data_IF_049870980928
#
_entry.id   IF_049870980928
#
_cell.length_a   1.000
_cell.length_b   1.000
_cell.length_c   1.000
_cell.angle_alpha   90.00
_cell.angle_beta   90.00
_cell.angle_gamma   90.00
#
_symmetry.space_group_name_H-M   'P 1'
#
loop_
_entity.id
_entity.type
_entity.pdbx_description
1 polymer ?
#
# COMPACT_ATOMS: atom_id res chain seq x y z
N UNK A 1 -1.26 21.18 17.79
CA UNK A 1 -0.40 20.10 18.44
C UNK A 1 -0.32 20.05 20.07
N UNK A 2 -1.27 20.73 20.92
CA UNK A 2 -1.76 20.54 22.17
C UNK A 2 -3.03 19.32 21.59
N UNK A 3 -4.25 20.06 21.00
CA UNK A 3 -5.18 19.44 20.99
C UNK A 3 -5.20 17.92 20.47
N UNK A 4 -4.52 17.58 20.05
CA UNK A 4 -4.53 15.95 19.12
C UNK A 4 -4.33 15.19 20.15
N UNK A 5 -3.80 15.54 21.57
CA UNK A 5 -3.48 14.32 22.26
C UNK A 5 -3.79 13.98 23.13
N UNK A 6 -5.02 15.37 23.49
CA UNK A 6 -6.40 14.62 24.74
C UNK A 6 -7.28 13.69 24.02
N UNK A 7 -7.10 13.46 22.32
CA UNK A 7 -8.30 12.57 21.69
C UNK A 7 -7.32 11.78 22.01
N UNK A 8 -5.78 11.15 21.68
CA UNK A 8 -5.56 9.56 21.34
C UNK A 8 -5.64 9.30 22.75
N UNK A 9 -5.58 9.39 23.66
CA UNK A 9 -6.30 9.28 24.86
C UNK A 9 -7.11 7.82 25.07
N UNK A 10 -8.59 9.41 24.90
CA UNK A 10 -9.63 8.59 24.35
C UNK A 10 -9.73 7.79 23.76
N UNK A 11 -9.27 7.79 22.63
CA UNK A 11 -9.10 6.84 21.61
C UNK A 11 -8.69 5.27 21.94
N UNK A 12 -7.53 5.39 22.41
CA UNK A 12 -6.65 4.20 23.25
C UNK A 12 -8.06 3.54 23.67
N UNK A 13 -8.47 4.27 25.00
CA UNK A 13 -9.48 3.66 25.88
C UNK A 13 -11.02 3.00 25.39
N UNK A 14 -11.10 3.59 24.61
CA UNK A 14 -12.34 3.14 23.64
C UNK A 14 -11.96 1.96 22.44
N UNK A 15 -10.42 1.64 22.02
CA UNK A 15 -9.86 0.38 21.49
C UNK A 15 -10.00 -0.83 22.60
N UNK A 16 -9.77 -0.23 23.90
CA UNK A 16 -9.29 -1.16 24.78
C UNK A 16 -10.54 -1.85 25.34
N UNK A 17 -11.75 -1.27 25.34
CA UNK A 17 -12.80 -1.64 25.71
C UNK A 17 -13.30 -2.45 24.71
N UNK A 18 -13.22 -2.04 23.29
CA UNK A 18 -13.73 -2.92 22.27
C UNK A 18 -12.92 -3.98 21.77
N UNK A 19 -12.68 -5.03 22.80
CA UNK A 19 -11.40 -5.99 22.39
C UNK A 19 -11.82 -6.94 21.44
N UNK A 20 -13.27 -6.64 20.99
CA UNK A 20 -13.59 -7.69 19.82
C UNK A 20 -14.05 -7.07 18.57
N UNK A 21 -13.97 -5.54 18.41
CA UNK A 21 -14.04 -4.99 16.76
C UNK A 21 -12.71 -5.23 16.19
N UNK A 22 -13.26 -5.74 15.31
CA UNK A 22 -11.94 -5.59 13.96
C UNK A 22 -11.36 -4.68 13.46
N UNK A 23 -12.26 -3.85 12.97
CA UNK A 23 -11.68 -2.80 12.63
C UNK A 23 -12.69 -1.07 13.34
N UNK A 24 -11.96 -0.40 13.54
CA UNK A 24 -12.53 1.35 13.91
C UNK A 24 -12.27 2.15 13.04
N UNK A 25 -13.30 2.21 12.60
CA UNK A 25 -13.12 3.86 11.70
C UNK A 25 -13.35 5.15 12.22
N UNK A 26 -13.01 5.94 12.55
CA UNK A 26 -12.69 7.30 13.45
C UNK A 26 -13.22 8.65 12.13
N UNK A 27 -13.85 8.85 12.43
CA UNK A 27 -13.95 10.46 11.67
C UNK A 27 -14.21 10.89 12.79
N UNK A 28 -13.22 12.09 12.92
CA UNK A 28 -13.45 13.55 13.61
C UNK A 28 -12.84 14.43 12.97
N UNK A 29 -14.05 15.68 13.24
CA UNK A 29 -14.93 16.66 12.63
C UNK A 29 -14.01 18.11 13.67
N UNK A 30 -12.76 18.67 13.23
CA UNK A 30 -12.30 19.62 13.91
C UNK A 30 -12.59 21.21 13.39
N UNK A 31 -13.37 21.92 13.79
CA UNK A 31 -14.31 22.98 13.16
C UNK A 31 -14.61 22.38 11.31
N UNK A 32 -13.87 23.10 10.44
CA UNK A 32 -14.34 22.94 8.96
C UNK A 32 -13.79 21.37 8.19
N UNK A 33 -13.16 21.33 8.75
CA UNK A 33 -12.17 20.08 8.16
C UNK A 33 -12.34 18.66 9.24
N UNK A 34 -12.36 17.68 7.96
CA UNK A 34 -12.49 16.52 8.56
C UNK A 34 -11.31 15.50 8.42
N UNK A 35 -11.21 15.11 9.75
CA UNK A 35 -9.44 14.18 9.95
C UNK A 35 -10.19 12.52 9.72
N UNK A 36 -9.48 11.90 8.90
CA UNK A 36 -10.11 10.30 9.05
C UNK A 36 -8.82 9.59 9.72
N UNK A 37 -9.17 8.73 10.62
CA UNK A 37 -8.30 7.96 11.31
C UNK A 37 -8.88 6.17 11.75
N UNK A 38 -7.77 5.78 10.99
CA UNK A 38 -8.59 4.30 11.12
C UNK A 38 -7.86 3.30 11.98
N UNK A 39 -8.33 2.72 13.10
CA UNK A 39 -7.71 2.27 14.43
C UNK A 39 -8.41 0.92 14.10
N UNK A 40 -7.13 0.17 14.12
CA UNK A 40 -7.74 -1.33 13.76
C UNK A 40 -6.55 -2.14 15.27
N UNK A 41 -7.66 -3.38 15.67
CA UNK A 41 -6.79 -3.98 16.66
C UNK A 41 -5.38 -4.69 15.46
N UNK A 42 -4.20 -4.67 15.55
CA UNK A 42 -2.87 -4.50 15.09
C UNK A 42 -2.85 -6.15 14.90
N UNK A 43 -3.32 -6.79 15.16
CA UNK A 43 -2.87 -8.18 15.38
C UNK A 43 -4.14 -9.26 14.61
N UNK A 44 -5.22 -8.78 13.75
CA UNK A 44 -5.86 -9.65 12.88
C UNK A 44 -6.10 -8.70 11.88
N UNK A 45 -5.82 -7.02 11.40
CA UNK A 45 -5.85 -6.92 10.24
C UNK A 45 -5.21 -8.00 9.07
N UNK A 46 -5.63 -8.19 7.83
CA UNK A 46 -5.14 -8.86 7.06
C UNK A 46 -5.30 -8.68 5.45
N UNK A 47 -5.73 -7.05 5.94
CA UNK A 47 -6.38 -6.54 4.21
C UNK A 47 -6.14 -5.01 4.10
N UNK A 48 -5.65 -4.23 3.63
CA UNK A 48 -5.08 -2.67 3.51
C UNK A 48 -5.64 -2.12 2.40
N UNK A 49 -6.59 -1.91 2.43
CA UNK A 49 -7.78 -1.18 0.55
C UNK A 49 -6.70 0.16 0.77
N UNK A 50 -7.35 0.63 -0.59
CA UNK A 50 -7.14 1.68 -1.70
C UNK A 50 -5.91 2.68 -0.85
N UNK A 51 -5.09 2.41 -0.96
CA UNK A 51 -3.67 3.04 -0.46
C UNK A 51 -3.12 4.12 -1.06
N UNK A 52 -3.43 5.36 -0.87
CA UNK A 52 -2.48 6.26 -1.36
C UNK A 52 -0.93 6.81 -1.35
N UNK A 53 -0.76 7.95 -2.38
CA UNK A 53 0.70 8.05 -2.07
C UNK A 53 1.02 8.59 -0.26
N UNK A 54 -0.09 8.99 -0.08
CA UNK A 54 0.71 9.42 1.70
C UNK A 54 0.41 8.41 2.61
N UNK A 55 0.97 6.88 2.37
CA UNK A 55 1.23 5.80 3.26
C UNK A 55 1.98 6.74 4.36
N UNK A 56 1.74 6.57 5.57
CA UNK A 56 2.30 7.17 6.69
C UNK A 56 3.86 6.22 7.08
N UNK A 57 3.77 5.42 6.50
CA UNK A 57 4.94 4.01 6.90
C UNK A 57 4.56 3.40 7.97
N UNK A 58 5.61 2.28 8.51
CA UNK A 58 5.77 1.86 9.42
C UNK A 58 5.53 0.18 9.43
N UNK A 59 5.61 -0.50 10.04
CA UNK A 59 5.12 -2.28 9.84
C UNK A 59 4.29 -2.91 10.17
N UNK A 60 3.45 -3.03 9.16
CA UNK A 60 2.11 -3.70 9.75
C UNK A 60 2.48 -5.28 9.15
N UNK A 61 2.68 -6.37 10.05
CA UNK A 61 3.55 -7.78 9.25
C UNK A 61 2.06 -8.26 9.65
N UNK A 62 0.74 -8.53 9.96
CA UNK A 62 0.02 -9.34 9.51
C UNK A 62 -1.01 -8.97 8.52
N UNK A 63 -0.88 -7.94 7.60
CA UNK A 63 -0.92 -7.75 6.22
C UNK A 63 -1.17 -8.02 4.96
N UNK A 64 -1.57 -9.18 4.75
CA UNK A 64 -1.30 -10.00 3.93
C UNK A 64 -2.01 -9.92 2.15
N UNK A 65 -2.82 -8.64 2.33
CA UNK A 65 -3.57 -8.54 1.08
C UNK A 65 -4.01 -6.95 0.98
N UNK A 66 -3.13 -5.77 -0.05
CA UNK A 66 -2.75 -4.72 -0.09
C UNK A 66 -3.21 -4.27 -1.50
N UNK A 67 -4.46 -2.90 -1.88
CA UNK A 67 -4.97 -2.48 -2.67
C UNK A 67 -4.21 -0.83 -2.89
N UNK A 68 -3.87 -0.63 -3.72
CA UNK A 68 -2.96 0.60 -4.11
C UNK A 68 -4.27 1.23 -4.87
N UNK A 69 -4.49 2.57 -4.44
CA UNK A 69 -5.16 3.23 -6.06
C UNK A 69 -5.08 4.80 -5.57
N UNK A 70 -4.48 5.57 -6.33
CA UNK A 70 -4.34 6.81 -6.75
C UNK A 70 -5.20 7.49 -7.89
N UNK A 71 -5.46 8.86 -7.59
CA UNK A 71 -5.73 9.69 -9.20
C UNK A 71 -4.01 10.27 -9.45
N UNK A 72 -3.31 10.88 -8.99
CA UNK A 72 -1.98 10.64 -8.94
C UNK A 72 -0.97 9.67 -9.22
N UNK A 73 -0.27 9.50 -10.12
CA UNK A 73 1.20 8.40 -10.18
C UNK A 73 1.60 8.46 -9.14
N UNK A 74 2.23 7.27 -9.35
CA UNK A 74 2.43 6.41 -8.00
C UNK A 74 4.24 6.71 -8.63
N UNK A 75 4.91 6.42 -7.60
CA UNK A 75 6.57 6.83 -7.93
C UNK A 75 7.04 5.34 -7.68
N UNK A 76 8.41 4.90 -7.90
CA UNK A 76 9.43 3.87 -8.07
C UNK A 76 9.52 3.63 -6.14
N UNK A 77 9.84 4.60 -5.41
CA UNK A 77 9.91 4.74 -3.98
C UNK A 77 8.49 4.63 -3.34
N UNK A 78 7.78 5.05 -3.61
CA UNK A 78 6.60 4.05 -3.07
C UNK A 78 5.99 2.55 -2.79
N UNK A 79 6.71 1.75 -4.11
CA UNK A 79 6.71 0.64 -4.05
C UNK A 79 7.80 -0.23 -2.85
N UNK A 80 8.73 0.17 -2.99
CA UNK A 80 10.03 0.40 -1.94
C UNK A 80 9.35 -0.03 -0.60
N UNK A 81 8.59 1.55 -0.04
CA UNK A 81 7.54 1.95 1.22
C UNK A 81 6.73 0.89 1.51
N UNK A 82 6.10 0.46 0.35
CA UNK A 82 5.09 -0.92 0.47
C UNK A 82 5.96 -1.94 0.67
N UNK A 83 6.83 -2.77 0.05
CA UNK A 83 7.42 -3.97 0.38
C UNK A 83 8.36 -4.05 1.48
N UNK A 84 8.47 -2.60 1.70
CA UNK A 84 8.58 -2.44 3.70
C UNK A 84 7.68 -1.84 4.59
N UNK A 85 6.81 -2.02 4.31
CA UNK A 85 5.80 -2.30 5.24
C UNK A 85 4.99 -2.90 5.54
N UNK A 86 4.98 -3.68 4.53
CA UNK A 86 3.79 -5.13 4.17
C UNK A 86 4.83 -6.22 4.04
N UNK A 87 5.91 -6.75 5.24
CA UNK A 87 6.79 -7.68 4.91
C UNK A 87 6.26 -9.54 4.60
N UNK A 88 4.68 -9.47 4.73
CA UNK A 88 4.09 -10.76 4.24
C UNK A 88 2.97 -10.58 3.82
N UNK A 89 3.11 -9.40 2.62
CA UNK A 89 2.17 -9.78 1.65
C UNK A 89 2.14 -10.49 0.42
N UNK A 90 0.60 -11.39 0.50
CA UNK A 90 0.54 -12.60 -0.48
C UNK A 90 -0.21 -11.68 -1.60
N UNK A 91 -0.76 -10.32 -1.45
CA UNK A 91 -1.51 -10.36 -2.52
C UNK A 91 -1.19 -8.69 -2.36
N UNK A 92 -1.12 -8.24 -3.96
CA UNK A 92 -0.76 -6.90 -4.15
C UNK A 92 -1.92 -6.49 -5.55
N UNK A 93 -2.62 -5.42 -5.55
CA UNK A 93 -3.49 -4.86 -6.27
C UNK A 93 -2.75 -3.52 -6.97
N UNK A 94 -2.79 -3.27 -7.95
CA UNK A 94 -2.20 -1.68 -8.04
C UNK A 94 -3.39 -1.47 -8.98
N UNK A 95 -4.04 0.15 -9.06
CA UNK A 95 -5.00 0.42 -9.89
C UNK A 95 -5.05 2.41 -9.81
N UNK A 96 -3.90 2.37 -11.29
CA UNK A 96 -3.42 3.47 -11.65
C UNK A 96 -3.87 3.65 -13.03
N UNK A 97 -4.13 4.56 -13.45
CA UNK A 97 -4.52 4.92 -14.58
C UNK A 97 -2.95 5.64 -15.28
N UNK A 98 -2.68 6.11 -14.58
CA UNK A 98 -2.04 7.54 -14.94
C UNK A 98 -0.57 7.07 -15.47
N UNK A 99 0.33 7.21 -16.19
CA UNK A 99 1.87 7.02 -16.29
C UNK A 99 2.10 7.45 -15.19
N UNK A 100 3.50 6.55 -14.38
CA UNK A 100 4.46 6.41 -13.80
C UNK A 100 5.20 7.86 -14.26
N UNK A 101 5.70 8.60 -13.04
CA UNK A 101 6.56 9.53 -12.68
C UNK A 101 7.80 8.98 -12.73
N UNK A 102 8.25 8.63 -13.63
CA UNK A 102 10.09 8.15 -13.82
C UNK A 102 10.75 9.74 -13.70
N UNK A 103 11.41 9.71 -12.60
CA UNK A 103 12.56 10.57 -12.62
C UNK A 103 13.43 9.86 -13.13
N UNK A 104 13.82 10.28 -14.31
CA UNK A 104 14.98 9.54 -14.90
C UNK A 104 16.20 10.22 -14.07
N UNK A 105 16.04 10.09 -12.81
CA UNK A 105 17.30 9.89 -12.08
C UNK A 105 18.09 8.40 -11.91
N UNK A 106 19.69 8.88 -13.21
CA UNK A 106 19.99 8.19 -12.82
C UNK A 106 20.53 6.44 -11.48
N UNK A 107 20.13 5.82 -12.53
CA UNK A 107 19.95 4.42 -11.64
C UNK A 107 21.15 3.54 -10.89
N UNK A 108 21.74 4.82 -10.00
CA UNK A 108 23.02 4.87 -9.32
C UNK A 108 22.97 3.76 -7.96
N UNK A 109 21.22 3.99 -7.02
CA UNK A 109 21.18 3.54 -6.16
C UNK A 109 19.92 3.13 -5.68
N UNK A 110 18.77 2.76 -6.06
CA UNK A 110 17.63 2.16 -5.84
C UNK A 110 17.89 1.06 -5.42
N UNK A 111 17.49 0.30 -4.13
CA UNK A 111 17.46 -0.95 -3.39
C UNK A 111 16.56 -1.64 -4.48
N UNK A 112 17.12 -3.09 -5.20
CA UNK A 112 16.23 -3.76 -5.81
C UNK A 112 14.88 -3.79 -4.43
N UNK A 113 13.14 -3.91 -4.62
CA UNK A 113 12.18 -4.33 -4.24
C UNK A 113 12.21 -5.51 -3.96
N UNK A 114 12.14 -5.95 -3.20
CA UNK A 114 11.69 -7.55 -3.10
C UNK A 114 10.39 -7.99 -2.29
N UNK A 115 9.13 -8.50 -3.27
CA UNK A 115 7.94 -9.48 -2.57
C UNK A 115 8.25 -10.87 -2.20
N UNK A 116 8.90 -11.11 -1.05
CA UNK A 116 9.15 -12.30 -0.69
C UNK A 116 8.32 -13.66 -0.67
N UNK A 117 6.66 -12.80 -0.40
CA UNK A 117 5.62 -13.54 -0.24
C UNK A 117 4.60 -13.28 -1.34
N UNK A 118 4.91 -12.73 -1.57
CA UNK A 118 3.88 -12.44 -2.82
C UNK A 118 3.52 -13.94 -3.64
N UNK A 119 2.09 -13.81 -3.55
CA UNK A 119 1.55 -15.12 -4.65
C UNK A 119 0.45 -14.45 -5.82
N UNK A 120 -0.03 -13.43 -5.18
CA UNK A 120 -0.94 -12.56 -6.80
C UNK A 120 -0.45 -10.59 -6.38
N UNK A 121 -0.58 -10.72 -7.74
CA UNK A 121 -0.21 -9.60 -8.28
C UNK A 121 -1.43 -9.00 -9.57
N UNK A 122 -1.96 -8.08 -9.03
CA UNK A 122 -3.35 -7.52 -10.57
C UNK A 122 -2.45 -6.13 -10.65
N UNK A 123 -2.29 -6.26 -11.59
CA UNK A 123 -2.23 -5.02 -12.28
C UNK A 123 -3.25 -4.51 -13.63
N UNK A 124 -4.31 -5.13 -13.72
CA UNK A 124 -5.26 -5.08 -14.58
C UNK A 124 -5.85 -3.71 -14.88
N UNK A 125 -6.06 -2.47 -13.93
CA UNK A 125 -5.92 -1.33 -13.85
C UNK A 125 -4.94 -0.25 -14.08
N UNK A 126 -4.32 -1.14 -14.44
CA UNK A 126 -2.75 -0.08 -14.39
C UNK A 126 -2.27 0.77 -15.91
N UNK A 127 -1.52 1.64 -15.82
CA UNK A 127 -0.81 2.18 -16.94
C UNK A 127 0.56 1.36 -17.58
N UNK A 128 0.54 0.82 -18.64
CA UNK A 128 1.21 0.08 -19.17
C UNK A 128 3.00 0.09 -18.41
N UNK A 129 3.39 1.13 -17.96
CA UNK A 129 4.46 0.87 -17.14
C UNK A 129 5.01 0.39 -15.87
N UNK A 130 3.91 0.60 -15.40
CA UNK A 130 3.71 -0.33 -13.96
C UNK A 130 4.30 -1.66 -13.98
N UNK A 131 3.75 -2.24 -15.64
CA UNK A 131 4.11 -3.49 -15.68
C UNK A 131 5.74 -3.63 -16.10
N UNK A 132 6.08 -2.85 -16.59
CA UNK A 132 7.36 -3.13 -16.75
C UNK A 132 8.12 -3.07 -15.40
N UNK A 133 8.22 -2.24 -14.59
CA UNK A 133 8.43 -2.36 -13.27
C UNK A 133 8.50 -3.90 -12.68
N UNK A 134 7.45 -4.43 -12.88
CA UNK A 134 7.27 -5.52 -12.00
C UNK A 134 7.30 -6.87 -12.83
N UNK A 135 7.90 -6.62 -14.05
CA UNK A 135 7.93 -7.61 -14.86
C UNK A 135 9.15 -7.92 -15.86
N UNK A 136 9.90 -6.33 -15.86
CA UNK A 136 10.67 -6.32 -17.32
C UNK A 136 12.02 -5.18 -16.62
N UNK A 137 11.31 -4.84 -15.37
CA UNK A 137 12.80 -4.13 -15.03
C UNK A 137 13.18 -5.31 -13.90
N UNK A 138 15.01 -5.11 -13.16
CA UNK A 138 15.93 -5.34 -12.55
C UNK A 138 15.51 -4.96 -10.81
N UNK A 139 14.81 -3.93 -11.04
CA UNK A 139 14.66 -3.31 -9.62
C UNK A 139 13.57 -3.85 -8.88
N UNK A 140 12.52 -4.75 -9.61
CA UNK A 140 11.76 -6.11 -8.72
C UNK A 140 12.29 -7.12 -8.83
N UNK A 141 12.32 -7.75 -7.21
CA UNK A 141 12.33 -9.00 -7.80
C UNK A 141 11.16 -9.82 -6.75
N UNK A 142 10.22 -10.53 -7.52
CA UNK A 142 9.39 -11.58 -7.48
C UNK A 142 8.95 -12.84 -7.15
N UNK A 143 8.50 -13.35 -6.32
CA UNK A 143 9.04 -15.13 -6.02
C UNK A 143 8.72 -16.41 -6.98
N UNK A 144 9.26 -16.99 -7.10
CA UNK A 144 8.91 -18.38 -8.15
C UNK A 144 6.99 -18.71 -7.94
N UNK A 145 6.47 -18.67 -9.36
CA UNK A 145 5.21 -19.01 -9.26
C UNK A 145 3.84 -17.52 -8.87
N UNK A 146 4.40 -16.26 -9.15
CA UNK A 146 3.45 -15.94 -8.81
C UNK A 146 2.29 -15.54 -9.80
N UNK A 147 1.07 -15.64 -9.36
CA UNK A 147 -0.19 -14.98 -10.43
C UNK A 147 -0.45 -14.07 -10.71
N UNK A 148 0.23 -13.68 -11.65
CA UNK A 148 0.11 -12.08 -12.79
C UNK A 148 -1.28 -12.36 -13.24
N UNK A 149 -2.19 -10.98 -13.23
CA UNK A 149 -2.76 -10.34 -13.97
C UNK A 149 -2.78 -9.32 -14.16
N UNK A 150 -3.05 -8.43 -15.80
CA UNK A 150 -2.57 -7.66 -16.90
C UNK A 150 -3.57 -8.13 -18.08
N UNK A 151 -3.76 -6.71 -18.45
CA UNK A 151 -3.97 -6.47 -19.83
C UNK A 151 -3.25 -7.20 -20.89
N UNK A 152 -4.42 -8.04 -21.28
CA UNK A 152 -3.57 -9.25 -22.60
C UNK A 152 -2.81 -8.57 -23.73
N UNK A 153 -3.31 -7.08 -23.90
CA UNK A 153 -3.19 -6.42 -25.03
C UNK A 153 -1.62 -5.93 -24.92
N UNK A 154 -0.98 -5.99 -23.37
CA UNK A 154 0.41 -5.65 -23.18
C UNK A 154 1.18 -6.85 -23.15
N UNK A 155 0.80 -7.92 -23.45
CA UNK A 155 1.79 -9.09 -23.85
C UNK A 155 1.90 -9.40 -25.31
N UNK A 156 0.90 -8.57 -26.28
CA UNK A 156 1.27 -8.13 -27.94
C UNK A 156 2.22 -7.79 -28.05
N UNK A 157 3.31 -8.06 -27.96
CA UNK A 157 4.34 -7.39 -29.10
C UNK A 157 4.56 -7.52 -30.74
#
# INVERSE_FOLDING_TARGET
NIETCAYDELILLLLHRMLSLEKLHLCLTVGEKEHYHIYSYPYKLNYYDDITNNLPGGILKYVCKVSLFNEHPFEHEFFLRIAQSFSMMENLTVRNEKRQINNDIETSDLSIIKYLYLKELDLIHTYKDYHAQFLLDTETCLPFDVLVSMQYELLKK
#
